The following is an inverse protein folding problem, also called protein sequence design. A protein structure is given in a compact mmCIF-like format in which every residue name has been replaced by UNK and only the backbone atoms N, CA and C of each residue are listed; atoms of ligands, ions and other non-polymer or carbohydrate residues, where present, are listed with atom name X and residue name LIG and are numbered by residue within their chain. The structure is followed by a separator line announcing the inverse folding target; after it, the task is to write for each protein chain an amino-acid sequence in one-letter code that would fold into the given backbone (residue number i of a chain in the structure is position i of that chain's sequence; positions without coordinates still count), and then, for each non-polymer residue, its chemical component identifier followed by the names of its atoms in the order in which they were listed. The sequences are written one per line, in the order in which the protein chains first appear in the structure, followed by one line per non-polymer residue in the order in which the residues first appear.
data_IF_102761339366
#
_entry.id   IF_102761339366
#
_cell.length_a   1.000
_cell.length_b   1.000
_cell.length_c   1.000
_cell.angle_alpha   90.00
_cell.angle_beta   90.00
_cell.angle_gamma   90.00
#
_symmetry.space_group_name_H-M   'P 1'
#
loop_
_entity.id
_entity.type
_entity.pdbx_description
1 polymer ?
#
# COMPACT_ATOMS: atom_id res chain seq x y z
N UNK A 1 16.80 11.70 -72.58
CA UNK A 1 17.78 10.79 -71.81
C UNK A 1 17.73 11.49 -70.56
N UNK A 2 17.24 12.86 -70.30
CA UNK A 2 17.36 13.80 -68.87
C UNK A 2 16.37 13.23 -67.98
N UNK A 3 15.06 13.02 -68.14
CA UNK A 3 13.99 12.71 -67.23
C UNK A 3 14.35 11.37 -66.22
N UNK A 4 14.75 10.39 -67.04
CA UNK A 4 15.20 8.90 -66.22
C UNK A 4 16.00 9.53 -65.33
N UNK A 5 16.77 10.43 -65.45
CA UNK A 5 17.60 10.19 -64.42
C UNK A 5 17.53 10.78 -63.10
N UNK A 6 16.64 12.21 -63.36
CA UNK A 6 15.77 12.77 -61.75
C UNK A 6 15.21 12.17 -61.14
N UNK A 7 14.01 10.66 -61.61
CA UNK A 7 13.00 9.93 -61.61
C UNK A 7 13.33 9.13 -60.25
N UNK A 8 15.06 9.07 -60.50
CA UNK A 8 15.43 7.60 -59.61
C UNK A 8 15.87 8.69 -58.37
N UNK A 9 16.31 9.75 -58.34
CA UNK A 9 16.57 10.93 -57.75
C UNK A 9 15.64 11.72 -56.77
N UNK A 10 14.08 11.71 -57.17
CA UNK A 10 12.75 12.04 -56.53
C UNK A 10 12.03 10.78 -56.12
N UNK A 11 12.42 9.57 -56.35
CA UNK A 11 12.16 8.47 -55.48
C UNK A 11 12.71 8.26 -54.18
N UNK A 12 14.36 8.62 -54.58
CA UNK A 12 15.23 8.43 -53.34
C UNK A 12 14.97 9.48 -52.31
N UNK A 13 14.71 10.48 -52.51
CA UNK A 13 14.39 11.76 -51.83
C UNK A 13 13.19 11.47 -51.32
N UNK A 14 12.04 10.70 -51.65
CA UNK A 14 10.51 10.25 -51.16
C UNK A 14 10.64 9.19 -50.37
N UNK A 15 11.98 8.31 -50.58
CA UNK A 15 12.41 7.10 -49.74
C UNK A 15 13.17 7.50 -48.51
N UNK A 16 13.47 8.23 -48.63
CA UNK A 16 14.50 9.19 -47.94
C UNK A 16 13.61 9.78 -46.73
N UNK A 17 12.55 10.47 -47.11
CA UNK A 17 11.69 11.26 -46.17
C UNK A 17 10.75 10.22 -45.31
N UNK A 18 10.36 8.91 -46.12
CA UNK A 18 9.86 8.06 -45.67
C UNK A 18 10.15 7.01 -43.98
N UNK A 19 11.44 7.15 -44.19
CA UNK A 19 12.45 6.50 -43.49
C UNK A 19 12.74 7.39 -42.18
N UNK A 20 12.86 8.93 -42.51
CA UNK A 20 12.73 9.51 -41.07
C UNK A 20 11.52 9.87 -40.40
N UNK A 21 10.22 9.21 -40.44
CA UNK A 21 8.96 9.96 -40.30
C UNK A 21 8.35 8.76 -38.88
N UNK A 22 9.09 7.67 -39.07
CA UNK A 22 9.32 6.41 -38.10
C UNK A 22 10.60 6.75 -37.18
N UNK A 23 10.16 7.99 -36.24
CA UNK A 23 10.22 8.03 -34.72
C UNK A 23 9.21 7.36 -33.98
N UNK A 24 9.15 6.42 -33.76
CA UNK A 24 8.93 5.95 -32.61
C UNK A 24 9.01 6.07 -31.50
N UNK A 25 8.48 7.83 -30.87
CA UNK A 25 8.08 7.99 -29.85
C UNK A 25 7.77 6.89 -28.30
N UNK A 26 8.75 6.12 -28.32
CA UNK A 26 8.62 5.17 -27.23
C UNK A 26 8.27 5.43 -26.12
N UNK A 27 7.09 6.29 -26.07
CA UNK A 27 6.53 6.65 -24.29
C UNK A 27 6.12 5.29 -23.91
N UNK A 28 6.86 4.95 -23.95
CA UNK A 28 6.78 3.57 -22.35
C UNK A 28 7.20 3.90 -21.41
N UNK A 29 5.82 4.08 -20.58
CA UNK A 29 5.95 4.06 -19.53
C UNK A 29 6.65 2.78 -18.87
N UNK A 30 7.85 3.67 -18.37
CA UNK A 30 8.59 2.06 -18.16
C UNK A 30 9.40 2.43 -16.76
N UNK A 31 8.61 2.34 -15.82
CA UNK A 31 9.08 2.45 -14.04
C UNK A 31 8.17 1.02 -13.69
N UNK A 32 9.15 -0.08 -14.76
CA UNK A 32 8.70 -1.52 -14.38
C UNK A 32 9.33 -1.67 -13.33
N UNK A 33 10.87 -1.74 -13.30
CA UNK A 33 11.43 -2.42 -12.58
C UNK A 33 11.45 -2.04 -11.04
N UNK A 34 10.61 -2.71 -10.08
CA UNK A 34 11.33 -2.50 -8.51
C UNK A 34 12.41 -2.16 -8.31
N UNK A 35 13.12 -0.94 -7.64
CA UNK A 35 14.58 -0.11 -7.59
C UNK A 35 14.82 0.21 -6.51
N UNK A 36 13.33 1.00 -5.44
CA UNK A 36 13.26 1.49 -4.14
C UNK A 36 12.31 1.26 -3.30
N UNK A 37 12.28 0.89 -2.35
CA UNK A 37 11.13 0.76 -1.43
C UNK A 37 10.89 1.60 -0.48
N UNK A 38 10.17 1.71 -0.03
CA UNK A 38 10.05 2.52 1.10
C UNK A 38 8.91 1.62 2.29
N UNK A 39 9.73 1.58 3.38
CA UNK A 39 9.46 1.28 4.95
C UNK A 39 9.17 1.96 5.79
N UNK A 40 7.37 1.53 6.00
CA UNK A 40 7.21 2.72 7.25
C UNK A 40 6.76 2.14 8.21
N UNK A 41 7.33 2.09 9.64
CA UNK A 41 6.90 1.79 10.51
C UNK A 41 5.47 2.16 11.25
N UNK A 42 4.67 1.89 11.44
CA UNK A 42 3.39 2.11 11.94
C UNK A 42 3.25 3.35 13.28
N UNK A 43 2.73 3.58 13.87
CA UNK A 43 2.90 5.18 14.87
C UNK A 43 4.40 5.66 15.26
N UNK A 44 4.33 5.80 16.61
CA UNK A 44 5.62 6.30 16.89
C UNK A 44 5.89 7.23 18.23
N UNK A 45 6.46 7.62 19.26
CA UNK A 45 6.67 8.77 19.71
C UNK A 45 5.10 8.84 20.69
N UNK A 46 4.49 9.37 20.53
CA UNK A 46 3.33 10.18 21.51
C UNK A 46 1.99 9.09 21.15
N UNK A 47 2.32 8.52 19.89
CA UNK A 47 1.52 8.06 19.25
C UNK A 47 1.58 6.13 19.46
N UNK A 48 1.04 5.39 20.82
CA UNK A 48 1.45 4.20 20.97
C UNK A 48 0.47 3.21 19.77
N UNK A 49 -0.38 3.76 19.19
CA UNK A 49 -1.02 2.57 17.90
C UNK A 49 -1.74 1.96 19.21
N UNK A 50 -2.70 0.45 18.99
CA UNK A 50 -2.88 -0.52 19.64
C UNK A 50 -2.01 -0.80 20.85
N UNK A 51 -2.47 -1.23 22.28
CA UNK A 51 -1.63 -1.74 23.39
C UNK A 51 -2.22 -2.96 23.83
N UNK A 52 -0.93 -3.67 23.69
CA UNK A 52 -1.16 -5.42 24.34
C UNK A 52 -1.31 -5.40 25.40
N UNK A 53 -1.16 -6.63 26.23
CA UNK A 53 -0.61 -6.93 27.92
C UNK A 53 0.77 -5.78 28.86
N UNK A 54 1.58 -6.36 27.53
CA UNK A 54 3.22 -5.62 28.22
C UNK A 54 3.85 -5.19 26.92
N UNK A 55 3.49 -4.79 25.72
CA UNK A 55 3.66 -4.39 24.47
C UNK A 55 2.75 -2.80 24.09
N UNK A 56 3.40 -2.04 23.01
CA UNK A 56 2.99 -1.45 22.16
C UNK A 56 2.95 -1.89 20.80
N UNK A 57 2.47 -1.45 19.66
CA UNK A 57 2.09 -1.67 18.48
C UNK A 57 3.14 -0.88 17.77
N UNK A 58 3.89 0.60 18.28
CA UNK A 58 4.40 1.40 17.83
C UNK A 58 6.05 0.57 17.79
N UNK A 59 5.82 -0.07 19.13
CA UNK A 59 7.54 -0.31 19.36
C UNK A 59 8.03 -2.03 17.89
N UNK A 60 6.85 -2.58 18.26
CA UNK A 60 6.53 -4.20 17.26
C UNK A 60 6.63 -3.63 15.89
N UNK A 61 5.90 -2.55 15.31
CA UNK A 61 5.97 -2.50 14.01
C UNK A 61 7.58 -1.88 13.79
N UNK A 62 7.81 -1.46 14.68
CA UNK A 62 9.71 -0.94 14.62
C UNK A 62 10.84 -1.57 14.47
N UNK A 63 10.37 -2.65 15.43
CA UNK A 63 11.24 -3.79 15.27
C UNK A 63 11.11 -4.61 14.13
N UNK A 64 10.00 -4.96 13.97
CA UNK A 64 9.69 -5.63 12.30
C UNK A 64 10.19 -5.28 11.45
N UNK A 65 10.13 -3.81 11.33
CA UNK A 65 10.28 -2.98 10.00
C UNK A 65 11.52 -2.91 9.93
N UNK A 66 12.56 -2.65 11.02
CA UNK A 66 14.10 -2.73 10.85
C UNK A 66 14.65 -3.88 10.57
N UNK A 67 13.95 -4.89 11.15
CA UNK A 67 14.24 -6.17 10.68
C UNK A 67 14.11 -6.71 9.20
N UNK A 68 12.96 -6.07 8.68
CA UNK A 68 12.19 -6.38 7.25
C UNK A 68 13.84 -5.67 6.53
N UNK A 69 14.31 -4.39 6.97
CA UNK A 69 15.43 -3.25 6.61
C UNK A 69 16.65 -4.37 6.51
N UNK A 70 16.93 -4.63 7.12
CA UNK A 70 18.33 -5.81 7.49
C UNK A 70 18.34 -7.18 6.29
N UNK A 71 16.56 -7.92 6.40
CA UNK A 71 17.12 -8.93 5.23
C UNK A 71 17.22 -8.15 3.58
N UNK A 72 16.40 -7.15 3.63
CA UNK A 72 16.10 -6.51 1.86
C UNK A 72 17.47 -6.23 1.95
N UNK A 73 18.58 -5.23 2.77
CA UNK A 73 19.88 -5.01 2.22
C UNK A 73 20.65 -6.64 1.58
N UNK A 74 20.38 -7.31 2.67
CA UNK A 74 21.23 -8.62 2.43
C UNK A 74 20.52 -9.57 1.37
N UNK A 75 19.48 -9.56 1.25
CA UNK A 75 19.05 -10.58 0.35
C UNK A 75 18.62 -10.08 -1.38
N UNK A 76 18.50 -8.46 -1.06
CA UNK A 76 18.20 -7.52 -2.41
C UNK A 76 18.85 -6.25 -2.48
N UNK A 77 20.47 -6.54 -2.87
CA UNK A 77 21.26 -5.21 -2.55
C UNK A 77 21.01 -4.20 -3.69
N UNK A 78 20.38 -4.78 -4.62
CA UNK A 78 19.93 -3.75 -5.76
C UNK A 78 19.23 -2.86 -5.48
N UNK A 79 18.00 -3.18 -4.35
CA UNK A 79 17.13 -2.06 -3.90
C UNK A 79 17.61 -1.56 -3.35
N UNK A 80 17.35 -0.01 -3.34
CA UNK A 80 16.87 1.05 -2.17
C UNK A 80 16.17 1.20 -1.52
N UNK A 81 16.32 1.02 -0.22
CA UNK A 81 15.34 1.22 0.90
C UNK A 81 15.31 2.64 1.29
N UNK A 82 14.61 3.32 1.85
CA UNK A 82 14.05 4.06 2.52
C UNK A 82 13.66 3.77 3.61
N UNK A 83 13.31 4.12 5.15
CA UNK A 83 12.98 3.61 6.23
C UNK A 83 12.43 5.39 6.51
N UNK A 84 10.91 5.25 6.60
CA UNK A 84 9.90 6.37 7.64
C UNK A 84 10.20 6.77 8.67
N UNK A 85 10.89 6.01 9.95
CA UNK A 85 11.26 6.44 10.95
C UNK A 85 12.18 4.99 11.09
N UNK A 86 13.59 5.16 12.31
CA UNK A 86 14.62 4.37 12.91
C UNK A 86 14.76 4.72 14.09
N UNK A 87 13.48 5.26 15.33
CA UNK A 87 13.46 5.38 15.99
C UNK A 87 12.66 5.82 16.25
N UNK A 88 12.08 5.63 17.77
CA UNK A 88 10.89 5.89 18.40
C UNK A 88 10.38 7.37 18.59
N UNK A 89 10.31 7.89 17.38
CA UNK A 89 9.97 9.12 16.77
C UNK A 89 8.60 9.50 16.38
N UNK A 90 7.52 10.07 16.57
CA UNK A 90 6.46 10.32 15.78
C UNK A 90 6.64 11.25 14.57
N UNK A 91 6.17 10.60 13.45
CA UNK A 91 5.86 10.92 12.19
C UNK A 91 4.31 10.79 11.92
N UNK A 92 3.50 12.17 11.70
CA UNK A 92 2.30 12.45 11.19
C UNK A 92 2.22 11.91 9.85
N UNK A 93 0.68 11.54 9.69
CA UNK A 93 0.23 10.86 8.32
C UNK A 93 0.74 11.20 7.07
N UNK A 94 0.83 12.86 6.96
CA UNK A 94 1.07 13.75 5.87
C UNK A 94 2.84 13.57 5.80
N UNK A 95 3.20 13.63 7.25
CA UNK A 95 4.62 13.72 7.09
C UNK A 95 5.63 11.90 6.48
N UNK A 96 4.56 10.87 6.76
CA UNK A 96 4.78 9.29 6.41
C UNK A 96 5.05 9.95 4.53
N UNK A 97 3.93 10.26 4.33
CA UNK A 97 2.97 9.91 2.87
C UNK A 97 4.46 11.16 2.02
N UNK A 98 5.08 12.31 2.73
CA UNK A 98 5.83 13.16 2.06
C UNK A 98 7.20 12.71 2.21
N UNK A 99 7.90 12.05 3.28
CA UNK A 99 9.27 11.54 3.05
C UNK A 99 8.79 10.24 1.91
N UNK A 100 7.71 9.65 1.30
CA UNK A 100 7.44 8.31 0.80
C UNK A 100 7.51 8.83 -0.52
N UNK A 101 7.12 9.84 -0.94
CA UNK A 101 7.03 10.51 -2.55
C UNK A 101 8.32 11.83 -2.49
N UNK A 102 8.78 12.51 -1.69
CA UNK A 102 9.63 12.83 -2.06
C UNK A 102 11.32 11.79 -2.74
N UNK A 103 11.28 10.82 -2.02
CA UNK A 103 11.75 9.36 -2.24
C UNK A 103 11.92 8.45 -3.43
N UNK A 104 10.51 9.04 -4.04
CA UNK A 104 10.28 8.39 -5.48
C UNK A 104 10.23 7.27 -5.38
N UNK A 105 10.02 6.72 -4.31
CA UNK A 105 9.72 4.52 -3.76
C UNK A 105 9.04 4.35 -4.94
N UNK A 106 9.40 3.14 -5.41
CA UNK A 106 8.76 2.25 -6.19
C UNK A 106 7.48 1.07 -5.54
N UNK A 107 7.64 1.30 -4.21
CA UNK A 107 6.92 0.48 -3.44
C UNK A 107 6.51 1.46 -1.97
N UNK A 108 5.63 1.26 -1.49
CA UNK A 108 5.69 1.96 0.08
C UNK A 108 5.01 0.61 0.53
N UNK A 109 5.54 0.08 2.04
CA UNK A 109 5.22 -1.05 2.91
C UNK A 109 5.16 -0.52 4.23
N UNK A 110 3.64 -0.45 4.58
CA UNK A 110 3.91 0.10 5.95
C UNK A 110 3.22 -1.03 7.09
N UNK A 111 4.23 -1.22 8.28
CA UNK A 111 4.14 -2.13 9.05
C UNK A 111 3.12 -1.64 10.20
N UNK A 112 2.28 -2.80 10.73
CA UNK A 112 1.37 -2.62 11.83
C UNK A 112 1.12 -3.80 12.75
N UNK A 113 0.40 -3.97 13.51
CA UNK A 113 -0.29 -4.83 14.68
C UNK A 113 -1.66 -4.68 14.56
N UNK A 114 -2.19 -5.79 14.61
CA UNK A 114 -4.17 -5.34 14.54
C UNK A 114 -4.21 -5.01 15.96
N UNK A 115 -5.59 -4.74 16.74
CA UNK A 115 -6.29 -5.03 17.81
C UNK A 115 -7.66 -5.29 17.72
N UNK A 116 -8.07 -5.94 18.11
CA UNK A 116 -10.06 -6.19 18.67
C UNK A 116 -10.18 -5.97 19.82
N UNK A 117 -11.44 -5.33 19.67
CA UNK A 117 -11.86 -5.21 21.48
C UNK A 117 -12.36 -6.88 21.92
N UNK A 118 -12.27 -6.69 23.17
CA UNK A 118 -12.63 -7.79 24.11
C UNK A 118 -14.71 -8.24 23.57
N UNK A 119 -14.96 -9.42 23.70
CA UNK A 119 -16.18 -9.85 23.08
C UNK A 119 -17.35 -9.27 24.27
N UNK A 120 -18.10 -8.57 23.83
CA UNK A 120 -19.11 -7.80 25.14
C UNK A 120 -20.28 -8.94 25.27
N UNK A 121 -20.64 -8.99 26.31
CA UNK A 121 -21.76 -10.16 27.09
C UNK A 121 -22.63 -9.41 27.26
N UNK A 122 -24.12 -9.87 27.29
CA UNK A 122 -25.25 -9.07 28.08
C UNK A 122 -26.03 -9.87 28.55
N UNK A 123 -26.47 -10.17 29.73
CA UNK A 123 -27.13 -11.11 30.41
C UNK A 123 -28.11 -10.62 31.21
N UNK A 124 -29.59 -11.01 30.74
CA UNK A 124 -30.93 -10.30 31.64
C UNK A 124 -30.71 -11.08 32.66
N UNK A 125 -30.56 -9.86 34.24
CA UNK A 125 -30.73 -9.99 35.24
C UNK A 125 -31.51 -10.11 35.85
N UNK A 126 -32.65 -9.04 35.21
CA UNK A 126 -34.25 -8.88 35.86
C UNK A 126 -34.96 -7.82 35.64
N UNK A 127 -35.74 -7.11 36.40
CA UNK A 127 -36.42 -6.53 35.72
C UNK A 127 -37.02 -5.51 37.43
N UNK A 128 -36.13 -4.27 36.72
CA UNK A 128 -37.00 -2.92 37.62
C UNK A 128 -37.86 -2.57 37.65
N UNK A 129 -38.68 -1.76 38.33
CA UNK A 129 -40.17 -1.04 38.40
C UNK A 129 -39.45 0.32 38.43
N UNK A 130 -39.75 1.08 37.57
CA UNK A 130 -39.50 2.74 37.48
C UNK A 130 -40.93 2.95 37.73
N UNK A 131 -41.00 4.03 37.89
CA UNK A 131 -42.32 5.48 37.94
C UNK A 131 -41.74 6.19 37.46
N UNK A 132 -42.49 7.03 36.22
CA UNK A 132 -42.03 8.44 35.88
C UNK A 132 -43.31 8.85 35.62
N UNK A 133 -43.32 10.39 36.42
CA UNK A 133 -44.16 11.27 36.45
C UNK A 133 -45.08 11.76 37.46
N UNK A 134 -45.59 12.90 37.48
CA UNK A 134 -45.45 13.52 38.89
C UNK A 134 -47.45 13.86 39.16
N UNK A 135 -48.03 13.36 40.80
CA UNK A 135 -49.19 13.41 41.40
C UNK A 135 -50.26 12.36 40.34
N UNK A 136 -51.38 12.86 39.76
CA UNK A 136 -52.24 11.82 39.52
C UNK A 136 -51.73 10.92 38.11
N UNK A 137 -50.66 11.86 37.10
CA UNK A 137 -49.74 11.11 35.91
C UNK A 137 -48.89 10.24 36.01
N UNK A 138 -48.92 9.75 37.22
CA UNK A 138 -47.92 8.36 37.32
C UNK A 138 -47.73 7.62 36.66
N UNK A 139 -46.86 7.06 35.82
CA UNK A 139 -46.92 5.38 35.08
C UNK A 139 -45.51 5.26 35.67
N UNK A 140 -45.88 3.49 35.83
CA UNK A 140 -45.19 2.40 36.11
C UNK A 140 -45.09 1.21 35.31
N UNK A 141 -43.41 1.21 34.94
CA UNK A 141 -43.46 0.23 34.23
C UNK A 141 -42.00 -0.84 34.10
N UNK A 142 -42.26 -1.68 34.17
CA UNK A 142 -41.27 -2.69 34.35
C UNK A 142 -40.16 -2.45 33.18
N UNK A 143 -39.12 -2.16 33.64
CA UNK A 143 -37.59 -2.21 32.73
C UNK A 143 -36.80 -3.30 32.51
N UNK A 144 -36.07 -4.23 31.98
CA UNK A 144 -35.02 -4.99 32.14
C UNK A 144 -33.73 -4.09 32.58
N UNK A 145 -33.27 -5.10 33.01
CA UNK A 145 -31.75 -4.84 33.93
C UNK A 145 -31.03 -6.00 33.09
N UNK A 146 -29.69 -5.37 32.43
CA UNK A 146 -28.24 -6.17 32.18
C UNK A 146 -27.34 -6.38 32.76
N UNK A 147 -26.51 -7.26 33.10
CA UNK A 147 -25.15 -7.57 33.32
C UNK A 147 -24.63 -7.46 31.94
N UNK A 148 -23.41 -6.05 32.33
CA UNK A 148 -22.42 -6.43 30.97
C UNK A 148 -21.18 -7.10 31.48
N UNK A 149 -20.26 -7.76 30.62
CA UNK A 149 -19.37 -8.66 30.94
C UNK A 149 -18.45 -8.49 29.88
N UNK A 150 -16.96 -9.06 29.87
CA UNK A 150 -16.12 -8.81 28.80
C UNK A 150 -15.63 -10.12 28.74
N UNK A 151 -14.98 -10.58 27.60
CA UNK A 151 -14.07 -12.10 27.36
C UNK A 151 -13.21 -11.67 26.12
N UNK A 152 -11.75 -12.49 26.65
CA UNK A 152 -10.45 -12.34 25.60
C UNK A 152 -11.34 -12.55 23.95
N UNK A 153 -10.65 -11.32 23.62
CA UNK A 153 -11.10 -11.90 21.40
C UNK A 153 -10.33 -13.12 20.82
N UNK A 154 -10.48 -13.80 20.78
CA UNK A 154 -9.18 -15.01 20.33
C UNK A 154 -8.62 -14.64 18.74
N UNK A 155 -9.37 -13.61 18.17
CA UNK A 155 -8.82 -13.44 16.86
C UNK A 155 -6.90 -13.20 16.73
N UNK A 156 -6.79 -13.95 15.91
CA UNK A 156 -5.23 -13.88 15.26
C UNK A 156 -5.11 -14.10 13.90
N UNK A 157 -4.03 -13.47 13.20
CA UNK A 157 -3.79 -13.96 12.16
C UNK A 157 -3.17 -12.27 11.60
N UNK A 158 -2.83 -12.58 10.57
CA UNK A 158 -2.31 -11.42 9.27
C UNK A 158 -3.85 -10.98 8.72
N UNK A 159 -3.20 -9.61 8.25
CA UNK A 159 -4.15 -9.21 6.97
C UNK A 159 -3.68 -8.10 6.71
N UNK A 160 -3.80 -8.29 5.30
CA UNK A 160 -2.95 -6.96 4.37
C UNK A 160 -3.76 -6.33 3.57
N UNK A 161 -3.64 -4.86 3.87
CA UNK A 161 -4.67 -3.62 3.03
C UNK A 161 -4.01 -3.08 2.21
N UNK A 162 -5.02 -2.55 1.01
CA UNK A 162 -4.77 -1.73 -0.18
C UNK A 162 -5.43 -0.49 0.61
N UNK A 163 -5.60 0.43 -0.32
CA UNK A 163 -6.36 2.05 -0.03
C UNK A 163 -7.89 1.25 -0.77
N UNK A 164 -9.00 1.73 -0.26
CA UNK A 164 -9.92 1.84 -0.67
C UNK A 164 -10.51 2.01 -2.22
N UNK A 165 -11.15 1.29 -3.02
CA UNK A 165 -11.70 2.08 -4.12
C UNK A 165 -12.22 3.32 -4.23
N UNK A 166 -12.71 3.22 -3.26
CA UNK A 166 -14.02 4.50 -2.79
C UNK A 166 -12.96 6.02 -2.62
N UNK A 167 -11.82 5.55 -2.57
CA UNK A 167 -10.93 6.42 -2.01
C UNK A 167 -9.78 7.20 -3.44
N UNK A 168 -10.38 6.52 -4.87
CA UNK A 168 -9.34 6.85 -5.78
C UNK A 168 -9.21 8.10 -6.09
N UNK A 169 -10.30 9.18 -5.33
CA UNK A 169 -9.94 10.20 -5.94
C UNK A 169 -8.88 10.65 -4.95
N UNK A 170 -8.82 10.53 -3.63
CA UNK A 170 -7.64 11.08 -2.83
C UNK A 170 -6.27 10.43 -3.50
N UNK A 171 -6.19 8.82 -4.02
CA UNK A 171 -4.94 8.64 -4.93
C UNK A 171 -4.72 9.51 -5.83
N UNK A 172 -5.66 9.84 -6.76
CA UNK A 172 -5.83 10.77 -7.66
C UNK A 172 -5.07 12.23 -7.44
N UNK A 173 -5.34 12.54 -6.47
CA UNK A 173 -4.76 14.08 -5.81
C UNK A 173 -3.41 13.87 -5.17
N UNK A 174 -3.32 12.57 -4.74
CA UNK A 174 -1.72 12.55 -4.47
C UNK A 174 -0.84 12.13 -5.61
N UNK A 175 -1.07 11.57 -7.15
CA UNK A 175 -0.64 11.34 -8.22
C UNK A 175 -0.66 12.57 -8.87
N UNK A 176 -1.58 13.55 -8.97
CA UNK A 176 -1.48 14.90 -9.40
C UNK A 176 -0.12 16.22 -8.68
N UNK A 177 -0.43 15.75 -7.45
CA UNK A 177 0.56 16.83 -6.57
C UNK A 177 1.60 16.25 -6.61
N UNK A 178 2.06 15.47 -6.99
CA UNK A 178 3.39 14.49 -7.08
C UNK A 178 4.32 14.17 -8.69
N UNK A 179 3.03 14.88 -9.52
CA UNK A 179 3.43 14.85 -11.05
C UNK A 179 4.82 15.01 -11.38
N UNK A 180 5.36 16.17 -11.02
CA UNK A 180 6.63 16.60 -11.14
C UNK A 180 7.68 16.01 -10.59
N UNK A 181 7.69 14.99 -9.68
CA UNK A 181 8.42 14.00 -9.29
C UNK A 181 8.86 13.18 -9.95
N UNK A 182 7.87 12.66 -10.69
CA UNK A 182 7.88 11.43 -11.52
C UNK A 182 8.35 11.66 -13.12
N UNK A 183 8.52 12.91 -13.43
CA UNK A 183 8.34 13.41 -14.99
C UNK A 183 10.20 13.68 -15.02
N UNK A 184 10.64 13.06 -16.02
CA UNK A 184 11.88 12.99 -16.21
C UNK A 184 12.84 14.14 -17.09
N UNK A 185 13.65 14.83 -16.65
CA UNK A 185 13.99 16.15 -17.17
C UNK A 185 13.98 15.80 -19.11
N UNK A 186 14.06 14.52 -19.67
CA UNK A 186 13.99 14.67 -21.04
C UNK A 186 12.64 15.09 -21.71
N UNK A 187 11.85 14.28 -20.68
CA UNK A 187 10.68 14.50 -20.74
C UNK A 187 9.49 15.57 -20.48
N UNK A 188 9.95 16.42 -19.64
CA UNK A 188 9.79 17.56 -18.76
C UNK A 188 10.05 18.70 -20.29
N UNK A 189 10.67 18.55 -21.60
CA UNK A 189 10.97 19.95 -22.49
C UNK A 189 9.36 19.07 -23.18
N UNK A 190 9.08 18.31 -23.39
CA UNK A 190 7.75 17.88 -24.01
C UNK A 190 5.92 18.12 -23.28
N UNK A 191 6.71 17.92 -21.80
CA UNK A 191 5.26 17.85 -20.91
C UNK A 191 5.47 19.41 -20.39
N UNK A 192 6.30 20.21 -20.60
CA UNK A 192 6.02 21.55 -19.90
C UNK A 192 4.97 22.32 -21.23
N UNK A 193 4.18 21.85 -22.47
CA UNK A 193 3.30 22.58 -23.22
C UNK A 193 1.85 21.91 -22.65
N UNK A 194 1.64 21.75 -21.26
CA UNK A 194 0.29 20.73 -20.84
C UNK A 194 -0.29 21.93 -19.87
N UNK A 195 -1.64 22.30 -20.24
CA UNK A 195 -2.32 23.29 -18.79
C UNK A 195 -2.77 22.22 -18.31
N UNK A 196 -2.84 22.63 -17.06
CA UNK A 196 -3.57 21.46 -15.85
C UNK A 196 -5.13 21.07 -16.23
N UNK A 197 -5.34 19.72 -15.78
CA UNK A 197 -6.60 19.76 -16.62
C UNK A 197 -7.18 18.72 -17.70
N UNK A 198 -5.74 19.04 -18.83
CA UNK A 198 -5.56 18.11 -20.08
C UNK A 198 -6.70 16.86 -20.18
N UNK A 199 -7.44 16.39 -21.33
CA UNK A 199 -7.35 14.72 -21.30
C UNK A 199 -6.27 13.89 -20.96
N UNK A 200 -5.16 14.18 -21.72
CA UNK A 200 -4.60 13.24 -21.33
C UNK A 200 -3.58 12.65 -19.93
N UNK A 201 -3.62 14.04 -19.28
CA UNK A 201 -3.19 14.31 -17.81
C UNK A 201 -4.25 13.26 -17.17
N UNK A 202 -5.63 13.82 -17.32
CA UNK A 202 -6.77 12.58 -16.60
C UNK A 202 -6.37 11.29 -17.10
N UNK A 203 -6.50 11.00 -18.27
CA UNK A 203 -6.00 9.21 -18.61
C UNK A 203 -5.10 9.16 -18.13
N UNK A 204 -4.17 9.58 -18.14
CA UNK A 204 -2.91 9.34 -17.08
C UNK A 204 -2.41 9.06 -16.12
N UNK A 205 -3.15 9.84 -15.51
CA UNK A 205 -4.07 9.95 -13.60
C UNK A 205 -4.85 8.18 -13.50
N UNK A 206 -5.77 8.23 -14.57
CA UNK A 206 -6.64 7.12 -13.95
C UNK A 206 -5.91 5.99 -14.30
N UNK A 207 -4.80 5.85 -15.34
CA UNK A 207 -4.47 4.72 -15.84
C UNK A 207 -3.08 3.76 -14.74
N UNK A 208 -2.00 5.16 -14.01
CA UNK A 208 -1.60 5.02 -12.73
C UNK A 208 -2.05 4.39 -11.88
N UNK A 209 -3.56 5.15 -10.95
CA UNK A 209 -4.12 5.08 -10.11
C UNK A 209 -4.73 3.16 -10.39
N UNK A 210 -5.23 3.08 -11.64
CA UNK A 210 -5.15 1.35 -12.07
C UNK A 210 -4.48 0.37 -12.00
N UNK A 211 -3.12 0.78 -12.99
CA UNK A 211 -1.65 0.26 -12.14
C UNK A 211 -1.43 0.10 -10.61
N UNK A 212 -1.73 1.09 -10.06
CA UNK A 212 -1.31 0.72 -8.74
C UNK A 212 -2.03 0.15 -8.44
N UNK A 213 -3.00 0.17 -8.28
CA UNK A 213 -4.00 -0.60 -7.26
C UNK A 213 -4.18 -1.89 -7.40
N UNK A 214 -3.98 -2.46 -8.72
CA UNK A 214 -3.34 -3.69 -9.58
C UNK A 214 -2.23 -4.33 -8.67
N UNK A 215 -1.27 -3.29 -8.50
CA UNK A 215 -0.01 -3.57 -7.96
C UNK A 215 -0.29 -3.95 -6.31
N UNK A 216 -0.81 -3.02 -5.79
CA UNK A 216 -0.81 -3.06 -4.61
C UNK A 216 -1.93 -4.65 -3.74
N UNK A 217 -2.61 -4.77 -4.49
CA UNK A 217 -3.69 -5.69 -4.64
C UNK A 217 -2.51 -7.29 -4.95
N UNK A 218 -1.79 -7.08 -5.97
CA UNK A 218 -0.82 -8.44 -6.32
C UNK A 218 -0.14 -8.75 -5.47
N UNK A 219 0.64 -7.55 -4.77
CA UNK A 219 1.45 -7.79 -3.57
C UNK A 219 1.08 -8.10 -1.96
N UNK A 220 -0.14 -7.78 -1.98
CA UNK A 220 -0.85 -7.99 -0.81
C UNK A 220 -1.59 -8.96 -1.01
N UNK A 221 -1.91 -9.35 -1.64
CA UNK A 221 -2.12 -11.48 -1.77
C UNK A 221 -0.31 -12.14 -1.49
N UNK A 222 0.01 -11.56 -2.07
CA UNK A 222 1.29 -12.25 -2.29
C UNK A 222 2.09 -12.49 -1.18
N UNK A 223 2.02 -11.51 -0.11
CA UNK A 223 2.46 -11.07 1.55
C UNK A 223 1.12 -12.48 1.84
N UNK A 224 0.27 -12.16 2.05
CA UNK A 224 -0.92 -13.78 2.92
C UNK A 224 -0.40 -14.52 2.38
N UNK A 225 -0.06 -14.75 1.30
CA UNK A 225 0.16 -16.43 0.65
C UNK A 225 1.71 -17.12 1.65
N UNK A 226 2.63 -15.96 1.34
CA UNK A 226 4.20 -15.97 2.16
C UNK A 226 3.74 -16.09 3.88
N UNK A 227 2.89 -15.52 4.34
CA UNK A 227 2.58 -15.89 5.70
C UNK A 227 1.61 -16.89 6.07
N UNK A 228 1.04 -17.64 5.78
CA UNK A 228 0.11 -18.90 5.58
C UNK A 228 1.20 -20.11 5.09
N UNK A 229 2.11 -19.58 4.01
CA UNK A 229 3.06 -20.65 4.39
C UNK A 229 4.17 -20.83 5.76
N UNK A 230 4.00 -19.29 6.25
CA UNK A 230 5.00 -19.53 7.53
C UNK A 230 4.12 -20.31 8.75
N UNK A 231 2.94 -20.39 8.25
CA UNK A 231 2.00 -21.27 9.58
C UNK A 231 1.51 -20.38 10.16
N UNK A 232 1.48 -18.73 9.66
CA UNK A 232 0.58 -18.11 10.01
C UNK A 232 -1.21 -17.80 9.25
N UNK A 233 -2.15 -17.57 10.11
CA UNK A 233 -3.56 -17.73 9.69
C UNK A 233 -3.76 -16.30 8.90
N UNK A 234 -3.85 -16.63 7.74
CA UNK A 234 -4.13 -15.72 6.59
C UNK A 234 -6.02 -15.49 6.63
N UNK A 235 -5.87 -13.68 6.65
CA UNK A 235 -7.29 -12.89 7.12
C UNK A 235 -7.63 -12.15 5.59
N UNK A 236 -6.61 -12.42 4.67
CA UNK A 236 -6.97 -12.03 2.99
C UNK A 236 -6.24 -10.60 2.88
N UNK A 237 -6.13 -10.56 1.89
CA UNK A 237 -5.88 -8.76 1.29
C UNK A 237 -7.49 -8.25 1.21
N UNK A 238 -7.59 -7.18 1.95
CA UNK A 238 -8.39 -6.53 2.10
C UNK A 238 -8.40 -4.71 1.75
N UNK A 239 -9.60 -4.20 1.96
CA UNK A 239 -9.93 -2.96 2.02
C UNK A 239 -10.94 -2.64 2.87
N UNK A 240 -10.64 -1.35 3.80
CA UNK A 240 -11.61 -0.89 5.03
C UNK A 240 -12.72 0.04 3.82
N UNK A 241 -13.75 0.09 5.00
CA UNK A 241 -14.72 0.80 4.47
C UNK A 241 -14.38 2.19 5.01
N UNK A 242 -13.64 2.46 5.72
CA UNK A 242 -12.79 3.65 6.93
C UNK A 242 -11.22 3.83 5.76
N UNK A 243 -10.99 4.91 4.67
CA UNK A 243 -10.21 4.30 4.00
C UNK A 243 -8.96 4.66 4.61
N UNK A 244 -7.70 4.35 4.79
CA UNK A 244 -6.32 4.44 5.40
C UNK A 244 -5.73 5.35 4.73
N UNK A 245 -5.17 6.53 5.27
CA UNK A 245 -5.00 7.62 4.68
C UNK A 245 -3.70 7.68 4.45
N UNK A 246 -2.68 7.22 4.99
CA UNK A 246 -1.56 7.17 4.42
C UNK A 246 -1.10 6.35 2.46
N UNK A 247 -2.38 5.26 2.83
CA UNK A 247 -1.99 4.59 1.56
C UNK A 247 -2.79 5.31 0.27
N UNK A 248 -3.58 6.16 0.69
CA UNK A 248 -4.40 7.01 -0.25
C UNK A 248 -3.01 8.21 -0.89
N UNK A 249 -2.72 8.77 0.38
CA UNK A 249 -1.61 10.32 0.04
C UNK A 249 -0.57 9.52 -0.75
N UNK A 250 0.10 8.34 -0.56
CA UNK A 250 1.52 8.11 -1.26
C UNK A 250 1.02 7.91 -2.68
N UNK A 251 2.14 8.50 -3.62
CA UNK A 251 2.12 8.47 -5.16
C UNK A 251 2.83 7.30 -5.72
N UNK A 252 2.09 5.89 -4.94
CA UNK A 252 3.18 4.72 -5.61
C UNK A 252 2.22 3.48 -5.38
N UNK A 253 2.44 2.39 -5.27
CA UNK A 253 1.67 1.19 -4.56
C UNK A 253 2.02 0.69 -3.84
N UNK A 254 0.76 0.36 -2.55
CA UNK A 254 1.25 0.58 -1.13
C UNK A 254 0.59 -0.51 -0.65
N UNK A 255 1.28 -1.43 0.47
CA UNK A 255 0.12 -2.02 1.02
C UNK A 255 0.50 -2.10 3.01
N UNK A 256 -0.34 -1.99 3.57
CA UNK A 256 -0.19 -1.98 5.29
C UNK A 256 -0.32 -3.63 5.85
N UNK A 257 0.39 -4.01 6.08
CA UNK A 257 0.48 -5.23 6.88
C UNK A 257 0.33 -5.49 8.62
N UNK A 258 -1.03 -5.66 8.74
CA UNK A 258 -1.01 -5.91 10.01
C UNK A 258 -0.64 -7.68 10.33
N UNK A 259 0.77 -7.61 10.68
CA UNK A 259 1.44 -8.55 11.24
C UNK A 259 0.79 -9.85 12.03
N UNK A 260 -0.01 -9.37 13.15
CA UNK A 260 -0.98 -10.44 13.72
C UNK A 260 -1.82 -9.39 14.78
N UNK A 261 -2.35 -10.10 15.89
CA UNK A 261 -3.62 -9.43 16.79
C UNK A 261 -2.50 -8.80 18.38
N UNK A 262 -2.03 -7.81 17.95
CA UNK A 262 -1.65 -7.53 19.91
C UNK A 262 -2.28 -7.02 20.96
N UNK A 263 -3.76 -7.17 20.78
CA UNK A 263 -4.74 -7.82 21.82
C UNK A 263 -4.48 -9.16 21.98
N UNK A 264 -4.56 -10.47 21.40
CA UNK A 264 -4.26 -11.56 21.49
C UNK A 264 -2.43 -12.07 22.30
N UNK A 265 -2.96 -12.25 23.51
CA UNK A 265 -1.42 -13.04 24.21
C UNK A 265 -0.70 -13.57 23.33
N UNK A 266 -1.42 -14.61 23.03
CA UNK A 266 -0.25 -15.60 22.36
C UNK A 266 0.59 -14.76 20.96
N UNK A 267 -0.06 -13.85 20.24
CA UNK A 267 0.33 -13.08 19.06
C UNK A 267 1.29 -12.03 19.65
N UNK A 268 1.16 -11.26 20.63
CA UNK A 268 1.59 -10.38 21.28
C UNK A 268 2.93 -11.13 21.49
N UNK A 269 3.24 -11.97 22.43
CA UNK A 269 4.38 -12.78 22.51
C UNK A 269 5.18 -13.36 21.53
N UNK A 270 4.37 -13.72 20.58
CA UNK A 270 5.08 -14.20 18.65
C UNK A 270 5.42 -12.75 18.07
N UNK A 271 4.91 -11.61 18.32
CA UNK A 271 5.19 -10.44 17.41
C UNK A 271 6.56 -9.87 18.06
N UNK A 272 6.25 -9.95 19.70
CA UNK A 272 7.90 -9.35 20.68
C UNK A 272 9.03 -10.75 20.51
N UNK A 273 8.97 -11.76 19.74
CA UNK A 273 9.56 -12.76 19.87
C UNK A 273 10.94 -12.46 18.48
N UNK A 274 12.02 -12.76 18.47
CA UNK A 274 12.67 -12.62 17.73
C UNK A 274 12.69 -13.30 16.40
N UNK A 275 12.46 -14.58 16.51
CA UNK A 275 11.39 -15.87 15.78
C UNK A 275 10.83 -15.56 15.25
N UNK A 276 9.25 -14.85 15.98
CA UNK A 276 8.59 -14.20 15.03
C UNK A 276 8.89 -12.87 14.34
N UNK A 277 9.75 -12.18 14.56
CA UNK A 277 10.01 -11.00 13.99
C UNK A 277 10.42 -11.37 12.36
N UNK A 278 11.99 -12.45 13.06
CA UNK A 278 12.55 -12.91 11.65
C UNK A 278 11.52 -13.95 10.53
N UNK A 279 10.49 -14.74 10.86
CA UNK A 279 9.69 -15.01 10.24
C UNK A 279 8.83 -14.00 9.60
N UNK A 280 8.13 -13.64 9.96
CA UNK A 280 7.49 -12.25 9.62
C UNK A 280 8.05 -11.42 8.61
N UNK A 281 9.44 -10.84 8.77
CA UNK A 281 9.77 -10.00 7.61
C UNK A 281 10.62 -10.93 6.81
N UNK A 282 11.38 -12.27 7.04
CA UNK A 282 11.25 -13.60 6.02
C UNK A 282 10.17 -13.02 5.13
N UNK A 283 9.00 -13.49 5.39
CA UNK A 283 7.84 -13.60 4.69
C UNK A 283 7.58 -12.24 4.02
N UNK A 284 7.71 -11.21 4.33
CA UNK A 284 7.64 -10.13 3.51
C UNK A 284 8.87 -9.86 2.49
N UNK A 285 10.09 -10.84 2.79
CA UNK A 285 11.12 -10.81 2.16
C UNK A 285 10.85 -11.61 0.47
N UNK A 286 10.23 -12.61 1.19
CA UNK A 286 10.01 -13.67 0.25
C UNK A 286 8.48 -12.89 -0.93
N UNK A 287 7.61 -12.61 -0.65
CA UNK A 287 6.31 -11.53 -1.16
C UNK A 287 7.04 -10.95 -1.82
N UNK A 288 8.29 -10.08 -1.69
CA UNK A 288 9.06 -9.09 -2.19
C UNK A 288 9.63 -9.89 -3.54
N UNK A 289 10.37 -10.40 -3.61
CA UNK A 289 11.09 -11.20 -4.13
C UNK A 289 10.24 -11.62 -5.61
N UNK A 290 9.00 -12.15 -5.13
CA UNK A 290 7.89 -13.00 -5.97
C UNK A 290 7.40 -12.15 -6.89
N UNK A 291 7.06 -10.66 -5.74
CA UNK A 291 6.26 -9.78 -6.70
C UNK A 291 7.36 -8.72 -7.55
N UNK A 292 8.65 -8.91 -7.59
CA UNK A 292 9.88 -8.35 -8.38
C UNK A 292 9.84 -8.76 -9.44
N UNK A 293 9.77 -10.31 -9.47
CA UNK A 293 9.82 -11.03 -10.49
C UNK A 293 9.07 -11.49 -11.43
N UNK A 294 7.45 -11.20 -10.69
CA UNK A 294 6.30 -11.21 -11.66
C UNK A 294 6.18 -10.46 -12.48
N UNK A 295 6.48 -8.92 -11.81
CA UNK A 295 6.68 -7.80 -12.36
C UNK A 295 8.24 -7.42 -13.71
N UNK A 296 8.85 -8.07 -13.22
CA UNK A 296 9.53 -8.37 -14.27
C UNK A 296 9.55 -8.89 -15.38
N UNK A 297 9.12 -10.11 -15.26
CA UNK A 297 8.24 -11.58 -16.02
C UNK A 297 7.16 -10.78 -17.23
N UNK A 298 6.28 -10.04 -16.42
CA UNK A 298 4.87 -9.55 -17.37
C UNK A 298 5.32 -8.10 -18.23
N UNK A 299 6.73 -7.93 -17.90
CA UNK A 299 7.39 -6.89 -19.10
C UNK A 299 8.11 -7.15 -19.87
N UNK A 300 8.50 -8.48 -19.77
CA UNK A 300 9.43 -9.01 -21.15
C UNK A 300 8.40 -9.72 -22.07
N UNK A 301 7.27 -10.36 -21.61
CA UNK A 301 6.07 -10.45 -22.46
C UNK A 301 5.43 -9.49 -23.24
N UNK A 302 5.21 -8.17 -22.71
CA UNK A 302 5.14 -7.26 -23.46
C UNK A 302 5.91 -6.50 -24.47
N UNK A 303 7.06 -6.45 -24.01
CA UNK A 303 8.45 -6.11 -25.10
C UNK A 303 8.59 -6.80 -26.51
N UNK A 304 8.15 -8.43 -26.09
CA UNK A 304 8.57 -9.12 -27.13
C UNK A 304 6.94 -9.27 -28.04
N UNK A 305 5.78 -9.15 -27.88
CA UNK A 305 4.20 -9.09 -28.35
C UNK A 305 4.59 -7.90 -29.50
N UNK A 306 5.37 -6.55 -28.99
CA UNK A 306 5.64 -5.24 -29.51
C UNK A 306 6.51 -5.57 -30.84
N UNK A 307 7.24 -6.14 -30.54
CA UNK A 307 8.67 -6.37 -31.69
C UNK A 307 7.93 -7.68 -33.02
N UNK A 308 7.16 -8.54 -32.85
CA UNK A 308 6.48 -9.34 -33.78
C UNK A 308 5.13 -8.77 -34.16
N UNK A 309 5.26 -7.37 -34.45
CA UNK A 309 4.04 -6.69 -34.99
C UNK A 309 4.31 -5.99 -36.50
#
# INVERSE_FOLDING_TARGET
MIVRKYAALILLSFMVILVTSFTTTDHTIQKSRLRKIVIDPGHGGADGGAQGRYSYEKNIALAISLKLEELLREQMPDIELIVTRKSDIFHSPPTKANIANQAKGDLFVCIHANSVDPIRHSELTGYKTITRGKGRKKRTSKVPQYRTYYTPNPAKGTETYIWGAHKNDDKQLALRENQSLYIDSTSAQSVRAFTSGSIEEMTTINLRTRLYFDRSKSLAETIEDEFEKAGRVNRQALQRTKGIWVLQAVAMPAVLVETGYISNPEEEDYLNSKEGQETIAQSIVNAIKRYKYSLDNKTIGTSQASISK
#
